data_IF_186714364106
#
_entry.id   IF_186714364106
#
_cell.length_a   1.000
_cell.length_b   1.000
_cell.length_c   1.000
_cell.angle_alpha   90.00
_cell.angle_beta   90.00
_cell.angle_gamma   90.00
#
_symmetry.space_group_name_H-M   'P 1'
#
loop_
_entity.id
_entity.type
_entity.pdbx_description
1 polymer ?
#
# COMPACT_ATOMS: atom_id res chain seq x y z
N UNK A 1 27.75 9.30 26.30
CA UNK A 1 28.88 8.56 25.97
C UNK A 1 28.78 8.29 24.39
N UNK A 2 28.99 8.16 23.72
CA UNK A 2 28.68 7.81 22.06
C UNK A 2 29.70 6.62 21.13
N UNK A 3 29.00 5.48 21.41
CA UNK A 3 30.22 3.96 20.80
C UNK A 3 30.19 5.54 18.60
N UNK A 4 31.34 5.09 18.58
CA UNK A 4 31.48 5.40 16.77
C UNK A 4 31.98 4.18 16.16
N UNK A 5 31.53 4.14 15.52
CA UNK A 5 32.17 2.67 14.50
C UNK A 5 33.00 3.45 13.07
N UNK A 6 33.22 3.32 12.57
CA UNK A 6 34.10 3.64 11.32
C UNK A 6 35.28 2.87 10.80
N UNK A 7 35.51 2.41 9.05
CA UNK A 7 36.61 2.11 8.50
C UNK A 7 38.01 2.81 9.49
N UNK A 8 39.02 2.37 9.13
CA UNK A 8 40.02 2.92 9.63
C UNK A 8 40.28 3.97 9.13
N UNK A 9 40.12 4.41 7.49
CA UNK A 9 40.57 5.12 6.79
C UNK A 9 39.56 6.56 7.46
N UNK A 10 38.91 6.62 7.76
CA UNK A 10 37.93 7.72 8.48
C UNK A 10 38.19 8.04 10.02
N UNK A 11 39.39 7.61 10.63
CA UNK A 11 39.54 7.87 12.26
C UNK A 11 40.46 8.98 12.22
N UNK A 12 41.53 9.00 11.57
CA UNK A 12 42.12 10.72 11.53
C UNK A 12 40.55 11.96 11.45
N UNK A 13 39.58 11.79 10.86
CA UNK A 13 38.83 12.69 10.60
C UNK A 13 38.10 12.72 12.12
N UNK A 14 37.58 11.39 12.56
CA UNK A 14 36.70 11.53 13.63
C UNK A 14 37.86 12.01 14.90
N UNK A 15 39.41 11.86 15.23
CA UNK A 15 40.08 12.34 15.68
C UNK A 15 40.21 14.05 15.78
N UNK A 16 40.01 14.38 14.85
CA UNK A 16 40.26 16.03 14.60
C UNK A 16 38.78 16.63 14.84
N UNK A 17 37.43 16.04 14.60
CA UNK A 17 36.19 16.01 15.47
C UNK A 17 36.56 16.13 16.91
N UNK A 18 36.78 15.34 17.54
CA UNK A 18 36.89 14.93 19.00
C UNK A 18 37.52 16.13 19.79
N UNK A 19 38.92 16.11 19.16
CA UNK A 19 39.62 16.95 19.84
C UNK A 19 39.00 18.68 19.39
N UNK A 20 38.64 18.86 18.24
CA UNK A 20 38.24 20.58 18.68
C UNK A 20 36.71 20.22 19.51
N UNK A 21 35.95 19.44 19.80
CA UNK A 21 34.74 19.50 20.50
C UNK A 21 35.49 18.89 21.74
N UNK A 22 37.04 19.11 22.40
CA UNK A 22 37.18 18.70 23.92
C UNK A 22 36.62 17.11 24.69
N UNK A 23 36.56 16.19 23.25
CA UNK A 23 36.40 14.80 23.36
C UNK A 23 37.08 13.85 24.36
N UNK A 24 36.80 13.19 24.87
CA UNK A 24 37.76 12.18 25.80
C UNK A 24 37.34 10.67 24.92
N UNK A 25 38.32 10.02 24.59
CA UNK A 25 38.35 8.62 23.73
C UNK A 25 38.64 7.89 24.82
N UNK A 26 38.02 6.93 25.53
CA UNK A 26 37.89 6.15 26.80
C UNK A 26 38.52 4.56 26.45
N UNK A 27 38.52 4.05 24.98
CA UNK A 27 38.49 2.74 24.96
C UNK A 27 38.30 3.22 23.11
N UNK A 28 39.42 2.70 22.16
CA UNK A 28 39.64 2.43 21.29
C UNK A 28 39.81 0.89 21.26
N UNK A 29 38.77 0.25 19.92
CA UNK A 29 39.11 -1.31 20.10
C UNK A 29 38.70 -1.48 18.58
N UNK A 30 40.45 -1.86 17.52
CA UNK A 30 40.11 -2.14 16.72
C UNK A 30 39.54 -3.84 16.53
N UNK A 31 38.53 -3.48 15.99
CA UNK A 31 37.77 -4.97 16.00
C UNK A 31 38.06 -5.26 14.47
N UNK A 32 39.11 -6.24 14.37
CA UNK A 32 39.15 -7.11 12.95
C UNK A 32 38.07 -7.46 12.58
N UNK A 33 37.91 -6.72 11.16
CA UNK A 33 36.22 -7.56 10.10
C UNK A 33 36.07 -8.53 10.93
N UNK A 34 34.42 -8.87 10.95
CA UNK A 34 34.66 -10.14 11.09
C UNK A 34 35.68 -11.49 9.96
N UNK A 35 35.88 -12.39 10.26
CA UNK A 35 37.03 -12.93 9.65
C UNK A 35 36.76 -12.88 8.21
N UNK A 36 34.87 -13.39 8.09
CA UNK A 36 34.25 -12.92 7.08
C UNK A 36 34.47 -11.98 6.08
N UNK A 37 34.49 -10.95 6.37
CA UNK A 37 34.59 -9.71 5.97
C UNK A 37 36.39 -9.67 5.06
N UNK A 38 37.08 -9.87 5.98
CA UNK A 38 38.30 -10.07 5.62
C UNK A 38 38.90 -10.83 3.89
N UNK A 39 38.14 -12.27 4.50
CA UNK A 39 38.11 -13.33 3.64
C UNK A 39 37.61 -12.76 2.44
N UNK A 40 36.56 -12.56 2.48
CA UNK A 40 35.92 -11.92 1.12
C UNK A 40 36.87 -10.35 0.81
N UNK A 41 36.84 -9.61 1.40
CA UNK A 41 37.74 -8.82 1.05
C UNK A 41 39.22 -8.72 0.26
N UNK A 42 40.03 -9.58 0.65
CA UNK A 42 40.98 -10.14 0.12
C UNK A 42 41.31 -11.25 -0.28
N UNK A 43 40.17 -12.04 -1.05
CA UNK A 43 39.79 -12.97 -2.14
C UNK A 43 40.93 -14.34 -1.58
N UNK A 44 40.55 -14.26 -0.30
CA UNK A 44 40.97 -16.17 0.54
C UNK A 44 39.68 -16.68 0.43
N UNK A 45 39.61 -16.95 -0.82
CA UNK A 45 38.74 -18.12 -1.15
C UNK A 45 38.84 -19.31 -0.45
N UNK A 46 40.20 -19.84 -0.50
CA UNK A 46 40.50 -21.12 0.30
C UNK A 46 39.83 -21.14 1.93
N UNK A 47 39.46 -20.01 3.08
CA UNK A 47 39.14 -19.62 3.76
C UNK A 47 38.32 -19.31 4.02
N UNK A 48 37.57 -18.61 3.19
CA UNK A 48 35.95 -18.20 3.19
C UNK A 48 34.94 -19.79 2.53
N UNK A 49 35.14 -20.33 1.51
CA UNK A 49 34.41 -21.65 1.27
C UNK A 49 34.21 -22.62 2.29
N UNK A 50 34.75 -22.89 3.30
CA UNK A 50 34.75 -23.71 4.87
C UNK A 50 34.27 -23.24 5.37
N UNK A 51 34.43 -21.85 5.79
CA UNK A 51 33.36 -20.47 6.62
C UNK A 51 32.22 -20.91 6.45
N UNK A 52 31.88 -20.66 4.85
CA UNK A 52 30.79 -20.45 4.48
C UNK A 52 29.92 -21.67 4.84
N UNK A 53 30.48 -23.11 4.57
CA UNK A 53 29.63 -24.65 5.13
C UNK A 53 29.40 -24.62 6.49
N UNK A 54 30.43 -23.89 7.43
CA UNK A 54 30.06 -24.21 8.73
C UNK A 54 28.79 -23.17 8.88
N UNK A 55 28.49 -22.11 8.60
CA UNK A 55 27.77 -21.24 8.68
C UNK A 55 26.28 -21.65 7.97
N UNK A 56 26.40 -22.72 7.38
CA UNK A 56 24.85 -23.33 6.77
C UNK A 56 24.57 -22.10 5.64
N UNK A 57 25.87 -21.59 5.00
CA UNK A 57 25.66 -20.29 3.80
C UNK A 57 25.57 -21.35 2.61
N UNK A 58 24.73 -21.28 1.55
CA UNK A 58 24.94 -21.99 0.23
C UNK A 58 25.17 -21.03 -0.71
N UNK A 59 26.24 -20.95 -1.62
CA UNK A 59 26.67 -20.19 -2.64
C UNK A 59 26.07 -20.89 -3.90
N UNK A 60 25.59 -20.06 -5.51
CA UNK A 60 25.48 -20.58 -6.80
C UNK A 60 26.67 -20.52 -7.11
N UNK A 61 26.69 -21.29 -8.11
CA UNK A 61 28.03 -21.60 -8.98
C UNK A 61 28.62 -19.77 -9.34
N UNK A 62 27.31 -19.40 -10.36
CA UNK A 62 28.15 -18.00 -10.89
C UNK A 62 28.13 -16.86 -9.85
N UNK A 63 28.05 -16.83 -8.66
CA UNK A 63 28.23 -15.88 -7.09
C UNK A 63 29.55 -16.46 -6.47
N UNK A 64 29.75 -17.31 -6.74
CA UNK A 64 31.78 -17.92 -6.50
C UNK A 64 32.62 -16.92 -7.37
N UNK A 65 32.04 -16.38 -8.45
CA UNK A 65 33.26 -15.87 -9.37
C UNK A 65 33.22 -14.44 -8.71
N UNK A 66 32.56 -13.64 -7.89
CA UNK A 66 32.49 -12.49 -7.31
C UNK A 66 33.59 -12.50 -6.72
N UNK A 67 34.24 -11.52 -6.21
CA UNK A 67 35.47 -10.84 -5.70
C UNK A 67 34.75 -9.19 -4.53
N UNK A 68 36.10 -9.12 -3.78
CA UNK A 68 35.81 -7.71 -3.31
C UNK A 68 33.97 -7.42 -2.66
N UNK A 69 33.82 -6.33 -2.96
CA UNK A 69 32.63 -5.47 -2.21
C UNK A 69 31.28 -6.75 -2.89
N UNK A 70 31.09 -6.80 -4.25
CA UNK A 70 30.19 -7.52 -4.41
C UNK A 70 30.32 -9.32 -3.78
N UNK A 71 31.04 -9.90 -3.67
CA UNK A 71 30.97 -11.11 -2.70
C UNK A 71 30.64 -10.75 -1.48
N UNK A 72 31.48 -9.92 -0.78
CA UNK A 72 30.92 -9.43 0.53
C UNK A 72 29.19 -9.09 0.46
N UNK A 73 28.82 -8.40 -0.16
CA UNK A 73 27.44 -8.09 -0.53
C UNK A 73 26.49 -9.19 -0.95
N UNK A 74 26.94 -10.17 -1.16
CA UNK A 74 26.25 -11.59 -1.74
C UNK A 74 25.93 -12.12 -0.44
N UNK A 75 27.42 -12.80 0.15
CA UNK A 75 27.14 -13.31 0.98
C UNK A 75 26.78 -13.33 2.44
N UNK A 76 26.30 -11.37 2.84
CA UNK A 76 25.84 -11.29 3.35
C UNK A 76 24.24 -11.46 3.62
N UNK A 77 24.01 -10.89 1.83
CA UNK A 77 22.13 -11.46 1.78
C UNK A 77 22.02 -12.72 2.45
N UNK A 78 22.58 -13.82 1.79
CA UNK A 78 22.51 -14.99 1.86
C UNK A 78 22.17 -15.06 3.32
N UNK A 79 23.25 -14.92 4.03
CA UNK A 79 23.70 -15.14 5.41
C UNK A 79 22.85 -14.26 6.43
N UNK A 80 22.59 -13.38 6.28
CA UNK A 80 22.00 -12.40 6.95
C UNK A 80 20.58 -11.75 6.26
N UNK A 81 19.90 -12.42 5.73
CA UNK A 81 18.41 -11.62 5.11
C UNK A 81 17.75 -10.62 5.75
N UNK A 82 18.08 -9.00 5.71
CA UNK A 82 17.42 -7.98 6.53
C UNK A 82 16.22 -7.92 5.91
N UNK A 83 15.42 -8.50 5.13
CA UNK A 83 14.45 -9.05 4.97
C UNK A 83 13.15 -9.69 6.28
N UNK A 84 14.13 -10.69 6.48
CA UNK A 84 13.76 -11.55 7.22
C UNK A 84 13.41 -11.08 8.84
N UNK A 85 14.73 -10.43 8.90
CA UNK A 85 14.77 -10.01 10.80
C UNK A 85 14.10 -8.80 10.89
N UNK A 86 14.10 -7.86 9.70
CA UNK A 86 13.02 -6.91 9.90
C UNK A 86 11.36 -6.82 9.76
N UNK A 87 10.83 -7.84 8.65
CA UNK A 87 9.67 -7.84 8.76
C UNK A 87 9.23 -8.93 10.26
N UNK A 88 10.09 -9.66 10.94
CA UNK A 88 10.05 -10.13 12.23
C UNK A 88 9.85 -9.60 13.43
N UNK A 89 10.79 -8.38 13.46
CA UNK A 89 10.61 -7.50 14.23
C UNK A 89 9.21 -6.56 13.98
N UNK A 90 9.05 -6.03 12.73
CA UNK A 90 7.72 -5.66 12.69
C UNK A 90 6.97 -6.33 13.27
N UNK A 91 6.29 -7.56 12.41
CA UNK A 91 5.12 -8.45 13.39
C UNK A 91 5.33 -8.44 15.23
N UNK A 92 6.34 -8.66 15.74
CA UNK A 92 6.72 -8.91 17.02
C UNK A 92 6.40 -7.04 17.92
N UNK A 93 6.69 -6.52 16.94
CA UNK A 93 7.01 -5.24 17.65
C UNK A 93 5.68 -3.78 17.34
N UNK A 94 5.19 -4.49 16.16
CA UNK A 94 4.40 -3.34 15.39
C UNK A 94 2.78 -4.04 16.13
N UNK A 95 2.09 -2.74 16.90
CA UNK A 95 0.70 -3.56 17.25
C UNK A 95 -0.32 -3.46 15.49
N UNK A 96 -1.23 -4.55 15.97
CA UNK A 96 -2.03 -4.45 14.70
C UNK A 96 -2.94 -2.84 14.64
N UNK A 97 -3.58 -2.63 13.66
CA UNK A 97 -4.59 -1.85 13.53
C UNK A 97 -5.85 -1.90 14.44
N UNK A 98 -6.26 -2.96 14.71
CA UNK A 98 -7.55 -3.64 15.93
C UNK A 98 -6.57 -2.87 17.58
N UNK A 99 -5.61 -3.69 17.52
CA UNK A 99 -4.76 -3.31 18.86
C UNK A 99 -4.75 -1.51 19.09
N UNK A 100 -4.17 -1.33 17.75
CA UNK A 100 -3.66 0.57 17.99
C UNK A 100 -4.87 1.40 18.13
N UNK A 101 -5.54 0.56 18.01
CA UNK A 101 -6.75 2.44 17.27
C UNK A 101 -7.49 2.09 18.70
N UNK A 102 -7.44 1.23 19.38
CA UNK A 102 -8.33 1.17 20.98
C UNK A 102 -7.39 2.30 21.61
N UNK A 103 -6.23 2.58 21.50
CA UNK A 103 -5.39 3.58 22.22
C UNK A 103 -5.29 4.86 21.81
N UNK A 104 -5.38 4.57 20.14
CA UNK A 104 -5.71 6.09 19.63
C UNK A 104 -6.58 6.92 18.63
N UNK A 105 -7.59 6.16 19.41
CA UNK A 105 -9.26 6.52 19.08
C UNK A 105 -9.12 8.34 19.01
N UNK A 106 -8.75 8.45 20.44
CA UNK A 106 -8.84 10.02 21.28
C UNK A 106 -7.66 10.61 20.58
N UNK A 107 -6.57 10.32 19.74
CA UNK A 107 -6.16 11.20 18.86
C UNK A 107 -6.22 11.21 17.53
N UNK A 108 -7.03 10.29 17.12
CA UNK A 108 -7.91 10.15 15.31
C UNK A 108 -9.08 11.07 15.32
N UNK A 109 -9.91 10.96 16.53
CA UNK A 109 -11.32 11.30 16.32
C UNK A 109 -11.62 12.78 17.40
N UNK A 110 -12.05 13.59 16.86
CA UNK A 110 -12.12 14.93 17.23
C UNK A 110 -13.27 14.79 17.98
N UNK A 111 -14.55 14.22 17.98
CA UNK A 111 -15.96 14.28 18.36
C UNK A 111 -16.17 13.50 19.48
N UNK A 112 -17.53 13.25 20.29
CA UNK A 112 -17.51 12.45 21.03
C UNK A 112 -17.02 11.05 21.43
N UNK A 113 -16.36 10.49 22.29
CA UNK A 113 -15.57 9.35 22.57
C UNK A 113 -16.53 8.33 22.75
N UNK A 114 -17.93 8.64 22.77
CA UNK A 114 -19.10 7.68 23.66
C UNK A 114 -20.13 6.93 21.95
N UNK A 115 -19.78 8.40 21.04
CA UNK A 115 -21.09 8.16 20.03
C UNK A 115 -20.57 6.91 19.27
N UNK A 116 -21.41 6.41 18.16
CA UNK A 116 -21.01 5.15 17.03
C UNK A 116 -19.98 5.37 16.50
N UNK A 117 -19.18 6.49 15.83
CA UNK A 117 -18.20 6.48 15.31
C UNK A 117 -16.81 6.50 15.67
N UNK A 118 -16.49 6.97 16.80
CA UNK A 118 -15.49 6.84 17.83
C UNK A 118 -15.18 5.22 18.53
N UNK A 119 -16.61 4.41 19.17
CA UNK A 119 -16.88 3.20 19.13
C UNK A 119 -16.32 2.39 18.07
N UNK A 120 -16.69 2.62 16.65
CA UNK A 120 -16.47 1.72 15.59
C UNK A 120 -14.82 1.72 15.33
N UNK A 121 -13.98 3.36 15.40
CA UNK A 121 -12.56 3.42 14.96
C UNK A 121 -12.26 2.43 16.34
N UNK A 122 -12.28 2.90 17.68
CA UNK A 122 -11.44 1.96 18.57
C UNK A 122 -11.61 0.58 18.24
N UNK A 123 -12.78 -0.06 18.06
CA UNK A 123 -12.91 -1.36 17.62
C UNK A 123 -12.40 -1.78 16.16
N UNK A 124 -12.01 -0.92 15.14
CA UNK A 124 -11.87 -1.65 13.88
C UNK A 124 -12.66 -2.04 13.50
N UNK A 125 -13.88 -1.52 13.38
CA UNK A 125 -15.14 -2.60 13.27
C UNK A 125 -15.49 -2.25 11.16
N UNK A 126 -15.45 -3.54 10.75
CA UNK A 126 -15.83 -3.43 9.41
C UNK A 126 -17.32 -3.30 8.72
N UNK A 127 -17.83 -3.40 9.55
CA UNK A 127 -19.95 -3.17 9.75
C UNK A 127 -20.49 -2.19 10.21
N UNK A 128 -19.65 -1.08 11.08
CA UNK A 128 -19.39 0.12 11.52
C UNK A 128 -19.76 1.13 10.56
N UNK A 129 -19.57 2.41 10.75
CA UNK A 129 -20.32 3.34 10.03
C UNK A 129 -18.80 3.72 9.24
N UNK A 130 -18.75 4.33 7.93
CA UNK A 130 -17.29 4.56 7.33
C UNK A 130 -16.74 5.06 7.80
N UNK A 131 -15.61 5.28 8.56
CA UNK A 131 -14.70 6.33 8.52
C UNK A 131 -13.37 5.79 7.79
N UNK A 132 -13.39 7.10 7.31
CA UNK A 132 -11.68 7.31 6.04
C UNK A 132 -10.79 8.63 6.41
N UNK A 133 -9.27 8.22 6.57
CA UNK A 133 -8.85 9.73 6.80
C UNK A 133 -8.20 9.80 5.48
N UNK A 134 -8.18 10.96 4.72
CA UNK A 134 -7.34 11.25 3.48
C UNK A 134 -5.82 11.82 3.54
N UNK A 135 -4.88 11.15 3.85
CA UNK A 135 -3.75 11.65 4.24
C UNK A 135 -2.73 12.85 2.93
N UNK A 136 -3.11 12.44 2.29
CA UNK A 136 -2.44 12.91 0.57
C UNK A 136 -2.93 12.77 -0.49
N UNK A 137 -2.81 13.95 -1.27
CA UNK A 137 -3.52 13.81 -2.88
C UNK A 137 -1.94 13.22 -3.77
N UNK A 138 -2.36 12.63 -4.06
CA UNK A 138 -1.50 11.97 -5.70
C UNK A 138 -1.87 11.85 -6.66
N UNK A 139 -1.45 13.24 -7.99
CA UNK A 139 -1.70 13.44 -9.13
C UNK A 139 -1.48 12.22 -10.00
N UNK A 140 -2.44 12.10 -10.64
CA UNK A 140 -2.84 10.84 -11.51
C UNK A 140 -1.49 11.38 -13.25
N UNK A 141 -1.83 10.36 -13.94
CA UNK A 141 -1.31 10.98 -15.05
C UNK A 141 -2.21 11.61 -15.83
N UNK A 142 -3.14 11.53 -15.86
CA UNK A 142 -4.24 12.23 -16.34
C UNK A 142 -4.49 13.57 -15.99
N UNK A 143 -4.10 14.86 -16.57
CA UNK A 143 -3.98 16.02 -16.17
C UNK A 143 -5.32 16.72 -15.78
N UNK A 144 -5.16 17.16 -14.33
CA UNK A 144 -6.12 17.50 -13.57
C UNK A 144 -6.86 16.45 -12.51
N UNK A 145 -6.58 14.82 -12.74
CA UNK A 145 -6.84 14.10 -11.76
C UNK A 145 -5.72 13.74 -10.60
N UNK A 146 -6.98 14.01 -9.19
CA UNK A 146 -5.75 13.45 -7.82
C UNK A 146 -6.76 12.39 -7.97
N UNK A 147 -5.49 10.97 -7.14
CA UNK A 147 -6.08 9.98 -6.04
C UNK A 147 -5.89 10.68 -4.79
N UNK A 148 -6.81 10.81 -3.76
CA UNK A 148 -7.20 10.62 -2.38
C UNK A 148 -6.27 9.66 -1.92
N UNK A 149 -5.13 9.61 -1.19
CA UNK A 149 -4.35 8.45 -0.36
C UNK A 149 -5.07 8.19 0.69
N UNK A 150 -5.39 7.55 1.46
CA UNK A 150 -6.38 7.80 2.68
C UNK A 150 -6.20 5.94 3.46
N UNK A 151 -6.40 5.88 4.47
CA UNK A 151 -6.78 4.86 5.43
C UNK A 151 -8.21 4.77 5.83
N UNK A 152 -8.46 3.56 5.71
CA UNK A 152 -10.25 3.18 6.42
C UNK A 152 -9.75 2.85 7.94
N UNK A 153 -10.64 3.71 8.68
CA UNK A 153 -10.34 3.11 10.11
C UNK A 153 -11.94 2.26 10.86
N UNK A 154 -12.67 2.34 10.05
CA UNK A 154 -14.20 1.59 10.08
C UNK A 154 -14.86 1.69 8.92
N UNK A 155 -15.83 0.83 8.85
CA UNK A 155 -16.88 0.24 7.73
C UNK A 155 -16.16 -0.36 6.72
N UNK A 156 -16.40 -0.28 5.51
CA UNK A 156 -16.46 -0.84 4.05
C UNK A 156 -16.51 0.57 3.18
N UNK A 157 -15.27 0.43 2.44
CA UNK A 157 -15.71 0.93 0.87
C UNK A 157 -15.88 0.40 0.18
N UNK A 158 -17.12 0.79 -0.65
CA UNK A 158 -16.94 0.32 -1.76
C UNK A 158 -17.18 1.14 -3.58
N UNK A 159 -16.90 0.24 -4.35
CA UNK A 159 -16.92 1.37 -5.78
C UNK A 159 -18.26 1.36 -6.01
N UNK A 160 -18.97 2.53 -6.19
CA UNK A 160 -20.33 2.35 -6.73
C UNK A 160 -20.22 2.84 -8.46
N UNK A 161 -20.91 2.06 -9.42
CA UNK A 161 -21.12 3.00 -10.37
C UNK A 161 -22.27 2.72 -10.98
N UNK A 162 -23.36 3.69 -11.44
CA UNK A 162 -24.87 3.93 -12.00
C UNK A 162 -24.84 2.09 -12.39
N UNK A 163 -25.76 1.17 -12.67
CA UNK A 163 -26.37 -0.08 -12.94
C UNK A 163 -25.92 0.14 -14.65
N UNK A 164 -25.89 1.25 -15.45
CA UNK A 164 -25.85 1.26 -16.54
C UNK A 164 -24.56 1.77 -17.11
N UNK A 165 -23.78 1.78 -15.92
CA UNK A 165 -22.39 1.76 -16.61
C UNK A 165 -21.63 -0.14 -16.44
N UNK A 166 -22.73 -0.81 -15.61
CA UNK A 166 -22.16 -1.91 -15.08
C UNK A 166 -22.11 -2.81 -16.64
N UNK A 167 -22.99 -2.29 -17.85
CA UNK A 167 -22.78 -3.22 -18.61
C UNK A 167 -21.56 -3.45 -19.64
N UNK A 168 -21.07 -4.91 -19.70
CA UNK A 168 -19.92 -4.71 -20.04
C UNK A 168 -19.03 -4.50 -19.27
N UNK A 169 -18.47 -4.56 -18.30
CA UNK A 169 -17.57 -3.93 -16.89
C UNK A 169 -16.82 -5.46 -16.82
N UNK A 170 -17.30 -6.36 -15.99
CA UNK A 170 -17.10 -7.62 -16.00
C UNK A 170 -16.22 -8.78 -17.53
N UNK A 171 -16.54 -8.32 -18.90
CA UNK A 171 -15.92 -8.39 -19.39
C UNK A 171 -14.90 -7.77 -20.25
N UNK A 172 -14.67 -6.16 -19.88
CA UNK A 172 -13.68 -5.42 -19.69
C UNK A 172 -12.94 -5.91 -19.20
N UNK A 173 -13.30 -5.90 -17.99
CA UNK A 173 -12.06 -6.32 -16.42
C UNK A 173 -11.32 -7.52 -16.78
N UNK A 174 -12.01 -8.14 -17.38
CA UNK A 174 -11.38 -9.81 -17.93
C UNK A 174 -10.40 -9.58 -18.90
N UNK A 175 -11.04 -9.42 -19.90
CA UNK A 175 -9.76 -8.67 -20.77
C UNK A 175 -8.61 -7.94 -20.69
N UNK A 176 -8.84 -6.97 -19.71
CA UNK A 176 -7.50 -5.80 -19.22
C UNK A 176 -6.84 -6.39 -17.95
N UNK A 177 -7.27 -7.56 -17.59
CA UNK A 177 -6.80 -8.12 -16.62
C UNK A 177 -6.24 -9.94 -17.02
N UNK A 178 -6.16 -10.09 -18.24
CA UNK A 178 -6.14 -11.56 -18.83
C UNK A 178 -6.93 -12.47 -18.58
N UNK A 179 -7.58 -12.49 -17.75
CA UNK A 179 -8.73 -13.14 -16.83
C UNK A 179 -8.43 -13.25 -15.34
N UNK A 180 -7.80 -12.67 -15.08
CA UNK A 180 -7.41 -12.63 -13.11
C UNK A 180 -8.61 -12.45 -12.54
N UNK A 181 -8.80 -11.17 -12.97
CA UNK A 181 -10.07 -10.64 -12.19
C UNK A 181 -11.26 -11.02 -12.31
N UNK A 182 -12.22 -10.97 -10.85
CA UNK A 182 -13.54 -11.55 -11.22
C UNK A 182 -14.34 -11.10 -10.50
N UNK A 183 -14.90 -9.63 -10.87
CA UNK A 183 -15.66 -8.75 -10.05
C UNK A 183 -17.53 -9.53 -9.58
N UNK A 184 -17.64 -9.13 -8.41
CA UNK A 184 -18.81 -9.45 -8.36
C UNK A 184 -19.61 -8.20 -7.68
N UNK A 185 -20.55 -7.86 -8.73
CA UNK A 185 -21.53 -6.38 -8.53
C UNK A 185 -23.20 -7.08 -7.44
N UNK A 186 -22.88 -6.44 -6.54
CA UNK A 186 -24.11 -6.34 -5.60
C UNK A 186 -25.04 -5.07 -6.23
N UNK A 187 -26.30 -4.93 -6.10
CA UNK A 187 -26.96 -3.91 -5.81
C UNK A 187 -26.68 -2.98 -4.99
N UNK A 188 -26.54 -1.50 -4.97
CA UNK A 188 -26.93 -0.90 -3.62
C UNK A 188 -27.83 0.02 -3.04
N UNK A 189 -28.10 0.25 -3.98
CA UNK A 189 -29.65 1.51 -3.85
C UNK A 189 -29.85 1.80 -4.94
N UNK A 190 -31.26 2.86 -5.07
CA UNK A 190 -31.77 3.77 -6.25
C UNK A 190 -31.39 4.90 -5.92
N UNK A 191 -30.85 6.13 -6.76
CA UNK A 191 -30.58 7.58 -6.94
C UNK A 191 -31.07 8.08 -7.78
N UNK A 192 -31.09 9.17 -8.01
CA UNK A 192 -31.96 9.97 -8.89
C UNK A 192 -31.32 10.74 -10.09
N UNK A 193 -31.14 10.04 -10.88
CA UNK A 193 -30.22 10.36 -12.42
C UNK A 193 -30.41 12.16 -12.31
N UNK A 194 -29.16 12.68 -12.56
CA UNK A 194 -28.83 14.07 -12.95
C UNK A 194 -29.52 14.53 -14.19
N UNK A 195 -30.40 13.62 -14.69
CA UNK A 195 -30.84 14.68 -16.43
C UNK A 195 -32.26 14.12 -16.47
N UNK A 196 -32.50 14.87 -16.74
CA UNK A 196 -34.14 15.02 -17.11
C UNK A 196 -34.68 14.24 -18.58
N UNK A 197 -35.76 13.36 -18.43
CA UNK A 197 -35.45 12.01 -19.17
C UNK A 197 -36.90 12.81 -20.29
N UNK A 198 -37.35 13.96 -20.27
CA UNK A 198 -38.46 14.48 -21.27
C UNK A 198 -37.48 15.94 -21.97
N UNK A 199 -36.05 15.79 -21.40
CA UNK A 199 -35.68 17.08 -22.57
C UNK A 199 -34.57 16.32 -23.49
N UNK A 200 -35.41 16.76 -24.54
CA UNK A 200 -34.66 16.35 -26.08
C UNK A 200 -33.20 16.42 -26.00
N UNK A 201 -32.51 15.23 -26.19
CA UNK A 201 -31.03 14.77 -25.57
C UNK A 201 -30.28 14.81 -24.71
N UNK A 202 -31.09 14.98 -24.46
CA UNK A 202 -30.33 14.41 -22.78
C UNK A 202 -29.67 13.09 -22.33
N UNK A 203 -29.20 12.28 -21.71
CA UNK A 203 -28.48 11.07 -21.74
C UNK A 203 -29.54 10.30 -20.83
N UNK A 204 -30.57 11.13 -20.22
CA UNK A 204 -31.79 10.42 -19.44
C UNK A 204 -32.73 9.84 -20.64
N UNK A 205 -32.77 10.81 -21.80
CA UNK A 205 -33.82 10.74 -22.82
C UNK A 205 -33.51 9.69 -23.84
N UNK A 206 -32.58 9.55 -24.52
CA UNK A 206 -31.90 8.77 -24.77
C UNK A 206 -31.93 7.25 -24.51
N UNK A 207 -31.14 6.97 -23.56
CA UNK A 207 -31.71 6.11 -22.61
C UNK A 207 -33.25 5.44 -22.34
N UNK A 208 -34.16 6.30 -22.37
CA UNK A 208 -35.40 5.91 -21.88
C UNK A 208 -35.85 5.51 -23.36
N UNK A 209 -35.56 5.96 -24.51
CA UNK A 209 -35.78 5.79 -26.18
C UNK A 209 -35.20 4.20 -26.02
N UNK A 210 -34.22 3.82 -25.95
CA UNK A 210 -33.50 2.64 -26.13
C UNK A 210 -34.09 1.21 -25.24
N UNK A 211 -34.52 1.87 -23.94
CA UNK A 211 -35.05 1.04 -23.01
C UNK A 211 -36.47 0.63 -24.08
N UNK A 212 -37.37 1.68 -24.45
CA UNK A 212 -38.64 1.85 -24.79
C UNK A 212 -38.45 1.11 -26.05
N UNK A 213 -37.71 1.33 -27.49
CA UNK A 213 -37.58 0.23 -28.16
C UNK A 213 -37.15 -1.41 -28.26
N UNK A 214 -36.15 -1.28 -27.03
CA UNK A 214 -36.18 -2.80 -26.71
C UNK A 214 -37.21 -3.66 -25.72
N UNK A 215 -38.49 -2.80 -25.20
CA UNK A 215 -39.56 -3.28 -24.71
C UNK A 215 -40.50 -3.43 -25.68
N UNK A 216 -40.05 -2.92 -27.29
CA UNK A 216 -41.73 -2.59 -27.94
C UNK A 216 -42.45 -1.78 -27.61
N UNK A 217 -41.73 -0.40 -26.79
CA UNK A 217 -42.75 0.47 -26.72
C UNK A 217 -42.45 1.57 -27.84
N UNK A 218 -43.59 2.65 -27.94
CA UNK A 218 -43.63 3.56 -28.80
C UNK A 218 -42.38 4.66 -28.44
N UNK A 219 -41.60 4.56 -29.81
CA UNK A 219 -39.92 6.11 -28.94
C UNK A 219 -40.82 7.12 -28.36
N UNK A 220 -41.37 7.82 -28.99
CA UNK A 220 -41.84 8.91 -28.27
C UNK A 220 -42.26 8.80 -26.86
N UNK A 221 -42.38 9.43 -25.90
CA UNK A 221 -42.52 9.28 -24.52
C UNK A 221 -44.31 9.55 -24.78
N UNK A 222 -45.05 8.97 -24.66
CA UNK A 222 -46.21 9.15 -24.44
C UNK A 222 -46.95 10.28 -23.45
N UNK A 223 -47.38 11.16 -23.43
CA UNK A 223 -47.45 12.77 -22.91
C UNK A 223 -48.39 11.91 -21.42
N UNK A 224 -48.53 12.35 -20.59
CA UNK A 224 -49.15 12.21 -19.34
C UNK A 224 -50.49 12.19 -19.72
N UNK A 225 -51.15 13.23 -20.55
CA UNK A 225 -52.34 12.93 -20.96
C UNK A 225 -53.24 12.16 -21.13
N UNK A 226 -52.27 11.13 -22.07
CA UNK A 226 -52.77 9.59 -22.50
C UNK A 226 -53.15 8.38 -21.43
N UNK A 227 -52.80 9.12 -20.08
CA UNK A 227 -53.06 8.53 -18.87
C UNK A 227 -53.75 8.65 -17.78
N UNK A 228 -54.63 9.76 -18.07
CA UNK A 228 -55.31 10.80 -17.48
C UNK A 228 -56.72 10.61 -18.04
N UNK A 229 -57.71 9.61 -16.83
CA UNK A 229 -59.00 9.33 -17.06
C UNK A 229 -59.42 10.67 -18.07
N UNK A 230 -60.49 10.15 -18.97
CA UNK A 230 -61.10 11.15 -19.46
C UNK A 230 -62.26 11.73 -18.88
N UNK A 231 -62.62 12.55 -17.77
CA UNK A 231 -63.72 12.54 -17.35
C UNK A 231 -64.83 13.32 -18.68
#
# INVERSE_FOLDING_TARGET
MVEIQAPEQALGGIYSVLNQKRGHVFEEMQRPGTPLYNTCMNDQKDKLWPMLTKLGVTMKSEEKDLMGKPLMKRVMQTWLPASTALLEMMIFHLPSPSTAQRYRVENLYEGPLDDQYANAIRNCDPEGPLMLYVSKMIPASDKGRFFAFGRVFAGKVSTGFPVIESFGFSSQLRAATSGQAFPQCVFDHWDTMTSDPLEAGSQAAQLVTDIRKRKGLKEQMTPLSEFEDKL
#
